data_IF_350870478747
#
_entry.id   IF_350870478747
#
_cell.length_a   1.000
_cell.length_b   1.000
_cell.length_c   1.000
_cell.angle_alpha   90.00
_cell.angle_beta   90.00
_cell.angle_gamma   90.00
#
_symmetry.space_group_name_H-M   'P 1'
#
loop_
_entity.id
_entity.type
_entity.pdbx_description
1 polymer ?
#
# COMPACT_ATOMS: atom_id res chain seq x y z
N UNK A 1 15.27 7.84 3.40
CA UNK A 1 15.33 9.10 3.46
C UNK A 1 14.32 9.94 2.24
N UNK A 2 14.77 8.94 0.96
CA UNK A 2 13.94 9.35 -0.23
C UNK A 2 12.39 9.41 -0.54
N UNK A 3 11.66 8.45 0.59
CA UNK A 3 10.21 8.21 0.47
C UNK A 3 9.82 8.87 1.80
N UNK A 4 10.44 9.45 2.50
CA UNK A 4 10.15 10.23 4.33
C UNK A 4 9.20 11.12 3.98
N UNK A 5 9.28 12.68 3.00
CA UNK A 5 8.46 13.62 2.61
C UNK A 5 6.82 12.72 2.05
N UNK A 6 6.97 12.01 1.35
CA UNK A 6 6.07 11.09 0.44
C UNK A 6 5.33 10.97 1.44
N UNK A 7 5.97 9.67 2.40
CA UNK A 7 5.08 8.96 3.52
C UNK A 7 4.43 10.01 4.27
N UNK A 8 4.91 11.33 4.63
CA UNK A 8 4.66 12.45 5.76
C UNK A 8 3.19 12.62 4.67
N UNK A 9 3.40 13.38 3.66
CA UNK A 9 2.07 13.78 2.57
C UNK A 9 1.15 12.91 2.65
N UNK A 10 1.29 11.58 2.07
CA UNK A 10 0.29 10.45 2.32
C UNK A 10 -0.67 10.33 3.41
N UNK A 11 0.20 10.00 4.47
CA UNK A 11 -0.36 9.71 6.14
C UNK A 11 -1.08 10.75 6.13
N UNK A 12 -0.37 12.33 5.99
CA UNK A 12 -1.21 13.57 6.52
C UNK A 12 -2.69 13.62 5.50
N UNK A 13 -2.72 13.48 4.09
CA UNK A 13 -3.67 12.96 3.17
C UNK A 13 -4.98 12.72 3.60
N UNK A 14 -4.42 11.08 3.89
CA UNK A 14 -5.29 10.16 3.96
C UNK A 14 -5.53 9.68 5.11
N UNK A 15 -5.13 9.61 6.31
CA UNK A 15 -5.23 8.88 8.13
C UNK A 15 -6.81 9.39 8.02
N UNK A 16 -8.05 10.13 7.89
CA UNK A 16 -9.01 10.20 8.01
C UNK A 16 -10.03 9.91 6.63
N UNK A 17 -9.55 8.94 5.80
CA UNK A 17 -10.47 8.54 5.08
C UNK A 17 -11.23 7.68 5.59
N UNK A 18 -12.44 7.69 4.86
CA UNK A 18 -13.41 6.70 5.55
C UNK A 18 -12.98 5.26 5.11
N UNK A 19 -12.02 4.89 4.02
CA UNK A 19 -11.33 3.72 3.76
C UNK A 19 -10.27 3.67 2.69
N UNK A 20 -9.26 3.05 2.68
CA UNK A 20 -8.71 3.27 1.41
C UNK A 20 -8.46 1.95 0.54
N UNK A 21 -8.53 2.14 -0.87
CA UNK A 21 -8.43 0.44 -1.44
C UNK A 21 -6.27 0.47 -1.95
N UNK A 22 -5.88 -0.71 -1.49
CA UNK A 22 -4.94 -1.39 -1.87
C UNK A 22 -4.53 -2.49 -2.74
N UNK A 23 -3.92 -1.98 -3.63
CA UNK A 23 -3.73 -2.78 -4.94
C UNK A 23 -2.27 -3.77 -4.87
N UNK A 24 -1.99 -4.94 -5.52
CA UNK A 24 -0.40 -5.28 -5.68
C UNK A 24 -0.97 -6.59 -6.55
N UNK A 25 0.11 -7.41 -7.24
CA UNK A 25 -0.20 -8.33 -7.94
C UNK A 25 1.11 -9.34 -7.44
N UNK A 26 1.11 -10.28 -8.03
CA UNK A 26 2.38 -11.41 -8.04
C UNK A 26 2.94 -11.40 -6.53
N UNK A 27 4.33 -11.72 -6.48
CA UNK A 27 4.65 -11.61 -5.24
C UNK A 27 4.64 -10.58 -4.52
N UNK A 28 4.39 -9.23 -4.97
CA UNK A 28 4.38 -8.27 -4.22
C UNK A 28 3.12 -8.25 -3.27
N UNK A 29 1.80 -9.19 -3.77
CA UNK A 29 1.22 -8.99 -3.11
C UNK A 29 0.74 -9.28 -1.48
N UNK A 30 1.21 -10.47 -1.03
CA UNK A 30 1.99 -10.89 0.33
C UNK A 30 1.83 -9.94 1.03
N UNK A 31 3.00 -8.59 0.98
CA UNK A 31 3.53 -7.18 1.47
C UNK A 31 2.31 -5.91 1.37
N UNK A 32 2.04 -6.03 0.02
CA UNK A 32 0.88 -5.09 0.22
C UNK A 32 -0.35 -5.42 1.18
N UNK A 33 -0.91 -6.94 1.22
CA UNK A 33 -1.92 -7.02 1.94
C UNK A 33 -1.38 -7.53 3.29
N UNK A 34 -0.19 -7.69 3.85
CA UNK A 34 1.06 -7.39 5.20
C UNK A 34 0.34 -6.01 5.39
N UNK A 35 0.79 -5.30 4.82
CA UNK A 35 0.90 -3.25 4.98
C UNK A 35 -0.79 -3.34 5.62
N UNK A 36 -1.88 -3.41 4.68
CA UNK A 36 -3.23 -2.78 4.67
C UNK A 36 -3.71 -3.45 6.01
N UNK A 37 -3.34 -4.84 6.09
CA UNK A 37 -4.54 -5.38 7.29
C UNK A 37 -3.65 -5.37 8.59
N UNK A 38 -2.04 -5.76 8.40
CA UNK A 38 -1.61 -5.59 9.87
C UNK A 38 -0.84 -4.76 10.16
N UNK A 39 -0.56 -3.68 9.60
CA UNK A 39 0.13 -2.23 10.02
C UNK A 39 -1.44 -1.22 10.27
N UNK A 40 -1.87 -0.73 9.01
CA UNK A 40 -3.15 -0.23 9.03
C UNK A 40 -4.31 -0.48 9.88
N UNK A 41 -5.20 -1.48 9.79
CA UNK A 41 -6.10 -2.27 9.95
C UNK A 41 -5.80 -2.51 11.80
N UNK A 42 -5.09 -3.40 11.71
CA UNK A 42 -4.80 -4.01 13.24
C UNK A 42 -4.31 -3.27 13.83
N UNK A 43 -2.95 -2.08 13.25
CA UNK A 43 -2.26 -1.61 14.56
C UNK A 43 -2.26 0.29 14.11
N UNK A 44 -3.30 0.78 13.13
CA UNK A 44 -3.80 2.00 13.15
C UNK A 44 -5.40 2.46 12.85
N UNK A 45 -5.60 1.11 13.31
CA UNK A 45 -7.12 1.42 12.64
C UNK A 45 -7.79 1.87 11.74
N UNK A 46 -6.96 1.92 10.75
CA UNK A 46 -7.63 2.61 9.30
C UNK A 46 -8.00 1.52 8.78
N UNK A 47 -9.33 1.71 8.27
CA UNK A 47 -10.06 1.12 7.07
C UNK A 47 -9.45 0.79 5.58
N UNK A 48 -9.07 -0.39 5.62
CA UNK A 48 -8.56 -0.76 3.97
C UNK A 48 -9.63 -1.40 3.70
N UNK A 49 -9.64 -1.66 2.15
CA UNK A 49 -10.00 -2.63 1.08
C UNK A 49 -8.81 -2.65 0.56
N UNK A 50 -7.87 -4.08 0.96
CA UNK A 50 -6.61 -5.31 0.05
C UNK A 50 -7.47 -5.65 -0.75
N UNK A 51 -6.62 -5.95 -1.94
CA UNK A 51 -7.23 -6.53 -3.18
C UNK A 51 -6.36 -6.58 -3.88
N UNK A 52 -6.54 -8.33 -4.71
CA UNK A 52 -5.32 -8.00 -6.13
C UNK A 52 -5.63 -7.31 -7.09
N UNK A 53 -4.36 -7.15 -7.71
CA UNK A 53 -4.71 -5.89 -9.08
C UNK A 53 -5.48 -6.80 -10.46
N UNK A 54 -5.31 -7.85 -10.26
CA UNK A 54 -6.66 -8.80 -10.64
C UNK A 54 -8.33 -8.73 -10.43
N UNK A 55 -8.12 -9.12 -9.43
CA UNK A 55 -9.68 -9.36 -8.67
C UNK A 55 -10.33 -7.37 -8.35
N UNK A 56 -9.25 -6.46 -8.38
CA UNK A 56 -10.10 -5.23 -8.37
C UNK A 56 -10.89 -4.80 -9.15
N UNK A 57 -10.71 -5.98 -10.45
CA UNK A 57 -11.52 -5.48 -11.69
C UNK A 57 -12.90 -6.63 -11.87
N UNK A 58 -13.32 -6.67 -10.39
CA UNK A 58 -14.38 -7.89 -10.43
C UNK A 58 -15.18 -7.52 -9.37
N UNK A 59 -15.36 -6.00 -9.04
CA UNK A 59 -16.15 -5.34 -8.32
C UNK A 59 -15.15 -4.13 -7.36
N UNK A 60 -14.33 -4.18 -6.85
CA UNK A 60 -13.88 -2.87 -6.14
C UNK A 60 -13.66 -2.02 -6.84
N UNK A 61 -13.64 -1.79 -8.17
CA UNK A 61 -13.45 -0.84 -9.20
C UNK A 61 -14.34 0.26 -9.01
N UNK A 62 -15.44 -0.51 -8.58
CA UNK A 62 -17.09 0.68 -8.28
C UNK A 62 -17.25 1.18 -7.04
N UNK A 63 -15.99 1.11 -6.36
CA UNK A 63 -15.79 1.81 -4.99
C UNK A 63 -14.93 2.33 -5.28
N UNK A 64 -14.39 2.97 -6.38
CA UNK A 64 -13.24 4.00 -6.50
C UNK A 64 -14.37 5.41 -6.67
N UNK A 65 -13.50 6.45 -5.70
CA UNK A 65 -14.74 7.46 -5.69
C UNK A 65 -13.92 8.92 -5.06
N UNK A 66 -14.48 9.73 -5.14
CA UNK A 66 -13.60 10.67 -4.48
C UNK A 66 -13.38 10.87 -2.97
N UNK A 67 -12.44 11.05 -2.37
CA UNK A 67 -11.59 11.00 -1.13
C UNK A 67 -11.54 9.65 -0.70
N UNK A 68 -11.53 8.52 -1.33
CA UNK A 68 -11.10 7.54 -0.99
C UNK A 68 -9.37 7.33 -2.07
N UNK A 69 -9.00 7.09 -1.12
CA UNK A 69 -7.20 6.83 -2.43
C UNK A 69 -7.51 5.23 -2.34
N UNK A 70 -6.75 5.15 -3.65
CA UNK A 70 -6.58 3.83 -4.32
C UNK A 70 -4.79 4.05 -4.47
N UNK A 71 -4.18 2.66 -3.67
CA UNK A 71 -2.58 3.02 -3.50
C UNK A 71 -2.66 1.49 -4.20
N UNK A 72 -1.82 1.87 -5.35
CA UNK A 72 -1.69 1.04 -6.26
C UNK A 72 0.25 0.71 -6.45
N UNK A 73 0.40 -0.49 -5.90
CA UNK A 73 1.63 -1.37 -5.32
C UNK A 73 2.37 -1.68 -6.88
N UNK A 74 3.08 -1.27 -7.75
CA UNK A 74 3.43 -2.11 -8.74
C UNK A 74 5.05 -2.52 -8.74
N UNK A 75 4.02 -4.15 -8.52
CA UNK A 75 5.89 -4.64 -8.68
C UNK A 75 6.44 -5.43 -9.91
N UNK A 76 7.75 -5.60 -9.74
CA UNK A 76 8.98 -5.68 -11.01
C UNK A 76 8.43 -7.36 -11.45
N UNK A 77 7.67 -7.74 -11.23
CA UNK A 77 7.59 -9.56 -12.13
C UNK A 77 7.04 -9.41 -13.06
N UNK A 78 6.40 -10.78 -13.72
CA UNK A 78 5.69 -10.52 -14.46
C UNK A 78 4.51 -10.02 -14.12
N UNK A 79 3.86 -10.52 -13.49
CA UNK A 79 2.30 -9.61 -12.85
C UNK A 79 1.91 -8.04 -12.62
N UNK A 80 3.09 -7.13 -13.11
CA UNK A 80 3.17 -6.24 -13.20
C UNK A 80 2.04 -5.44 -14.18
N UNK A 81 2.16 -6.18 -15.17
CA UNK A 81 1.23 -5.93 -16.18
C UNK A 81 -0.19 -5.47 -15.58
N UNK A 82 -0.57 -6.27 -14.66
CA UNK A 82 -2.17 -6.23 -13.93
C UNK A 82 -2.35 -4.89 -13.10
N UNK A 83 -0.52 -4.59 -12.58
CA UNK A 83 -0.36 -3.45 -11.85
C UNK A 83 -0.75 -2.13 -12.54
N UNK A 84 0.22 -2.27 -13.90
CA UNK A 84 -0.58 -1.11 -14.67
C UNK A 84 -1.72 -1.01 -15.44
N UNK A 85 -2.48 -1.97 -15.17
CA UNK A 85 -3.96 -1.87 -15.86
C UNK A 85 -4.58 -0.91 -14.80
N UNK A 86 -4.75 -1.63 -13.40
CA UNK A 86 -4.89 -0.76 -12.35
C UNK A 86 -4.86 0.89 -12.46
N UNK A 87 -3.52 1.28 -13.04
CA UNK A 87 -3.22 2.70 -13.14
C UNK A 87 -3.78 3.49 -13.81
N UNK A 88 -3.70 2.58 -15.25
CA UNK A 88 -4.78 3.07 -16.81
C UNK A 88 -5.73 3.69 -16.16
N UNK A 89 -7.03 2.22 -15.61
CA UNK A 89 -7.80 2.77 -15.18
C UNK A 89 -8.18 3.82 -14.23
N UNK A 90 -7.67 4.14 -13.20
CA UNK A 90 -7.56 5.24 -12.38
C UNK A 90 -7.07 7.07 -13.31
N UNK A 91 -5.86 7.00 -13.85
CA UNK A 91 -6.23 8.07 -14.67
C UNK A 91 -6.85 8.28 -15.93
N UNK A 92 -7.83 7.05 -16.78
CA UNK A 92 -8.30 7.39 -17.74
C UNK A 92 -9.85 8.04 -16.78
N UNK A 93 -10.19 7.29 -15.74
CA UNK A 93 -11.40 8.09 -15.05
C UNK A 93 -10.83 9.35 -14.08
N UNK A 94 -9.91 9.59 -14.16
CA UNK A 94 -9.18 11.40 -13.46
C UNK A 94 -9.58 10.79 -12.07
N UNK A 95 -9.25 9.65 -11.08
CA UNK A 95 -9.47 9.40 -9.59
C UNK A 95 -8.11 10.11 -9.47
N UNK A 96 -7.04 11.18 -9.89
CA UNK A 96 -5.87 11.54 -9.87
C UNK A 96 -5.69 12.10 -8.48
N UNK A 97 -6.97 13.02 -8.06
CA UNK A 97 -6.13 13.42 -6.47
C UNK A 97 -6.67 12.39 -5.51
N UNK A 98 -7.13 11.26 -5.43
CA UNK A 98 -7.33 9.91 -4.67
C UNK A 98 -5.89 8.84 -5.12
N UNK A 99 -5.51 8.91 -6.02
CA UNK A 99 -4.83 8.09 -7.02
C UNK A 99 -3.74 7.77 -6.51
N UNK A 100 -2.47 7.00 -5.94
CA UNK A 100 -1.39 6.90 -5.65
C UNK A 100 -0.39 5.80 -6.17
N UNK A 101 0.45 5.58 -7.03
CA UNK A 101 1.02 4.98 -7.65
C UNK A 101 2.44 4.54 -6.63
N UNK A 102 2.62 3.23 -6.17
CA UNK A 102 4.08 3.46 -5.21
C UNK A 102 4.89 2.08 -6.39
N UNK A 103 6.06 2.60 -7.28
CA UNK A 103 6.32 2.00 -8.41
C UNK A 103 7.59 1.36 -7.29
N UNK A 104 7.55 0.19 -7.13
CA UNK A 104 9.14 -0.60 -6.64
C UNK A 104 10.10 -0.50 -7.57
N UNK A 105 9.97 -0.47 -8.61
CA UNK A 105 11.12 0.11 -9.58
C UNK A 105 11.93 1.50 -9.28
N UNK A 106 11.87 1.92 -8.54
CA UNK A 106 12.31 3.35 -8.22
C UNK A 106 13.17 3.25 -7.13
N UNK A 107 12.93 1.83 -6.51
CA UNK A 107 13.44 1.67 -5.24
C UNK A 107 14.68 0.47 -5.60
N UNK A 108 16.12 0.46 -6.40
CA UNK A 108 16.82 -0.19 -6.76
C UNK A 108 17.87 -0.32 -5.87
N UNK A 109 18.24 -1.38 -5.66
CA UNK A 109 19.47 -1.81 -4.70
C UNK A 109 20.51 -2.22 -5.50
N UNK A 110 22.03 -0.84 -5.22
CA UNK A 110 22.88 -0.97 -6.04
C UNK A 110 23.48 -2.42 -5.49
N UNK A 111 24.08 -3.06 -6.95
CA UNK A 111 24.85 -4.16 -6.62
C UNK A 111 24.24 -5.51 -6.90
N UNK A 112 22.69 -4.97 -6.92
CA UNK A 112 21.72 -6.62 -6.89
C UNK A 112 21.49 -6.72 -8.27
N UNK A 113 21.82 -8.29 -8.74
CA UNK A 113 21.56 -8.58 -9.96
C UNK A 113 20.14 -8.67 -10.49
N UNK A 114 19.85 -8.70 -11.65
CA UNK A 114 18.66 -8.56 -12.24
C UNK A 114 17.51 -10.02 -11.84
N UNK A 115 18.31 -11.28 -11.78
CA UNK A 115 17.59 -12.41 -11.35
C UNK A 115 17.16 -12.33 -9.66
N UNK A 116 17.62 -11.38 -8.89
CA UNK A 116 16.90 -11.10 -7.77
C UNK A 116 16.50 -9.92 -7.39
N UNK A 117 15.75 -9.35 -8.54
CA UNK A 117 15.02 -7.70 -8.76
C UNK A 117 13.60 -7.94 -8.04
N UNK A 118 12.64 -9.07 -7.92
CA UNK A 118 11.68 -8.89 -7.76
C UNK A 118 11.78 -9.07 -6.13
N UNK A 119 12.79 -9.89 -5.92
CA UNK A 119 13.14 -10.23 -4.36
C UNK A 119 13.31 -9.36 -2.74
N UNK A 120 14.41 -8.19 -4.19
CA UNK A 120 14.71 -7.04 -3.55
C UNK A 120 14.04 -5.71 -3.23
N UNK A 121 12.46 -5.81 -4.58
CA UNK A 121 11.72 -4.87 -4.47
C UNK A 121 10.97 -5.25 -3.31
N UNK A 122 10.72 -6.23 -2.63
CA UNK A 122 9.66 -6.76 -2.03
C UNK A 122 10.46 -6.27 -0.59
N UNK A 123 11.79 -6.60 -0.57
CA UNK A 123 12.07 -6.26 0.33
C UNK A 123 12.32 -4.32 0.67
N UNK A 124 12.53 -3.81 -0.37
CA UNK A 124 12.56 -2.42 -0.50
C UNK A 124 11.07 -1.80 0.00
N UNK A 125 10.26 -2.03 -0.80
CA UNK A 125 8.62 -1.63 -0.23
C UNK A 125 8.44 -2.17 1.42
N UNK A 126 9.37 -3.24 2.08
CA UNK A 126 8.87 -3.30 2.95
C UNK A 126 9.22 -2.75 3.75
N UNK A 127 10.83 -2.35 3.51
CA UNK A 127 11.96 -1.22 4.69
C UNK A 127 11.35 0.07 4.10
N UNK A 128 11.81 0.65 3.20
CA UNK A 128 11.41 1.61 2.90
C UNK A 128 9.98 2.78 2.83
N UNK A 129 8.97 1.46 2.01
CA UNK A 129 7.50 2.12 2.17
C UNK A 129 7.17 1.92 3.54
N UNK A 130 6.80 0.96 3.72
CA UNK A 130 5.91 0.00 4.96
C UNK A 130 6.34 0.64 6.27
N UNK A 131 7.41 1.00 6.49
CA UNK A 131 8.47 1.18 7.74
C UNK A 131 7.76 2.79 8.14
N UNK A 132 8.08 3.53 7.09
CA UNK A 132 8.19 4.91 7.17
C UNK A 132 6.58 5.66 7.09
N UNK A 133 5.94 5.23 6.03
CA UNK A 133 4.17 5.14 6.03
C UNK A 133 3.86 5.20 7.84
N UNK A 134 4.10 3.33 7.84
CA UNK A 134 3.34 3.29 9.20
C UNK A 134 3.45 4.32 10.22
N UNK A 135 4.92 4.67 10.28
CA UNK A 135 5.09 5.54 11.39
C UNK A 135 4.56 7.18 11.03
N UNK A 136 4.62 7.64 10.01
CA UNK A 136 3.48 8.95 9.83
C UNK A 136 2.10 8.86 10.01
N UNK A 137 1.24 7.40 9.63
CA UNK A 137 0.06 6.96 10.25
C UNK A 137 -0.10 7.18 11.75
N UNK A 138 0.94 6.40 12.29
CA UNK A 138 1.02 6.23 13.75
C UNK A 138 0.97 7.87 14.32
N UNK A 139 2.22 8.83 13.40
CA UNK A 139 1.89 10.26 13.92
C UNK A 139 0.36 11.17 14.11
N UNK A 140 -0.46 10.60 12.77
CA UNK A 140 -1.59 11.50 12.60
C UNK A 140 -2.96 10.81 13.15
N UNK A 141 -2.91 9.70 13.21
CA UNK A 141 -3.95 8.52 13.83
C UNK A 141 -3.97 8.80 15.55
N UNK A 142 -2.58 9.08 15.81
CA UNK A 142 -2.35 8.94 17.62
C UNK A 142 -2.29 7.46 18.04
N UNK A 143 -2.27 6.62 17.52
CA UNK A 143 -2.29 5.10 17.49
C UNK A 143 -0.95 4.46 17.39
N UNK A 144 -0.70 4.31 18.64
CA UNK A 144 1.08 3.64 18.83
C UNK A 144 0.68 2.03 18.15
N UNK A 145 1.89 1.96 17.01
CA UNK A 145 2.03 0.67 16.51
C UNK A 145 2.40 -0.36 17.67
N UNK A 146 2.58 -0.56 18.43
CA UNK A 146 2.81 -1.30 19.48
C UNK A 146 1.73 -1.55 20.08
N UNK A 147 0.66 -1.06 19.80
CA UNK A 147 -1.20 -1.34 21.09
C UNK A 147 -1.49 -1.92 20.24
N UNK A 148 -2.50 -2.77 20.62
CA UNK A 148 -3.93 -3.87 19.75
C UNK A 148 -4.41 -3.74 20.93
N UNK A 149 -6.47 -3.67 19.97
CA UNK A 149 -7.31 -3.57 20.98
C UNK A 149 -7.62 -4.69 22.25
N UNK A 150 -7.39 -6.14 20.94
CA UNK A 150 -7.90 -7.11 21.33
C UNK A 150 -7.19 -8.47 21.54
N UNK A 151 -5.90 -8.46 20.65
CA UNK A 151 -4.97 -9.14 20.81
C UNK A 151 -4.55 -9.84 22.20
N UNK A 152 -4.88 -8.92 23.54
CA UNK A 152 -4.26 -9.27 25.52
C UNK A 152 -5.24 -9.98 25.57
N UNK A 153 -6.67 -9.98 25.20
CA UNK A 153 -7.70 -9.83 25.52
C UNK A 153 -8.28 -11.61 24.81
N UNK A 154 -7.64 -11.93 23.85
CA UNK A 154 -7.81 -13.02 23.09
C UNK A 154 -7.78 -14.36 24.33
N UNK A 155 -8.71 -15.55 24.77
CA UNK A 155 -7.96 -16.77 25.58
C UNK A 155 -8.94 -17.59 24.44
N UNK A 156 -7.18 -18.84 24.10
CA UNK A 156 -7.49 -19.44 23.04
C UNK A 156 -7.68 -20.82 23.77
#
# INVERSE_FOLDING_TARGET
>A
EKFDATADKLARKYHKAPYSIWTGSGAMWSSVYLFAMCLLEEMQWVRTRPVTSADFFHGTLELVEDGVPVFCVKGVGESRVLDQRVQDFCEKYQVTDSFVVIDTADFSLPGVSDEFREITSILAFSAAVCDRLSKQYEHYTGHSLAFRRYYRQLEY
#
